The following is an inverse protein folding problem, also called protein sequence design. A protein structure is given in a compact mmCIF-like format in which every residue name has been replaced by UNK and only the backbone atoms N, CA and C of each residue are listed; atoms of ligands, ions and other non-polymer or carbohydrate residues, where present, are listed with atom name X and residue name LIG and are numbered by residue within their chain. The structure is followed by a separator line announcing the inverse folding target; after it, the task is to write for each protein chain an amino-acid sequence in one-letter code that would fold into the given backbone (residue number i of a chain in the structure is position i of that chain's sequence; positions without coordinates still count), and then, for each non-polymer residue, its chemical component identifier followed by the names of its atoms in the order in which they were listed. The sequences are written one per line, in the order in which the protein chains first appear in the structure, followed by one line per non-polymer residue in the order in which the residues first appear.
data_IF_377023130643
#
_entry.id   IF_377023130643
#
_cell.length_a   1.000
_cell.length_b   1.000
_cell.length_c   1.000
_cell.angle_alpha   90.00
_cell.angle_beta   90.00
_cell.angle_gamma   90.00
#
_symmetry.space_group_name_H-M   'P 1'
#
loop_
_entity.id
_entity.type
_entity.pdbx_description
1 polymer ?
#
# COMPACT_ATOMS: atom_id res chain seq x y z
N UNK A 1 -17.73 24.12 -0.77
CA UNK A 1 -16.85 22.94 0.03
C UNK A 1 -16.66 21.55 -0.09
N UNK A 2 -17.73 21.10 0.67
CA UNK A 2 -18.91 19.86 0.58
C UNK A 2 -18.69 19.11 -0.38
N UNK A 3 -19.01 19.47 -1.43
CA UNK A 3 -18.74 18.79 -2.98
C UNK A 3 -17.44 18.55 -3.42
N UNK A 4 -16.35 19.04 -3.49
CA UNK A 4 -14.59 19.17 -3.75
C UNK A 4 -14.58 18.03 -2.71
N UNK A 5 -14.91 18.11 -1.12
CA UNK A 5 -14.00 17.19 -0.29
C UNK A 5 -14.55 15.95 -0.31
N UNK A 6 -15.89 15.47 -0.86
CA UNK A 6 -16.59 14.39 -1.24
C UNK A 6 -15.81 13.62 -2.58
N UNK A 7 -15.79 14.42 -3.42
CA UNK A 7 -14.74 14.17 -4.93
C UNK A 7 -13.38 14.01 -4.59
N UNK A 8 -12.72 14.70 -3.57
CA UNK A 8 -11.35 14.07 -3.32
C UNK A 8 -11.46 12.76 -2.30
N UNK A 9 -12.38 12.42 -1.31
CA UNK A 9 -12.36 11.29 -0.82
C UNK A 9 -12.97 10.11 -1.90
N UNK A 10 -13.19 10.49 -2.63
CA UNK A 10 -13.81 9.11 -3.45
C UNK A 10 -12.98 8.89 -4.10
N UNK A 11 -11.60 9.65 -4.50
CA UNK A 11 -10.46 9.12 -5.53
C UNK A 11 -9.80 8.33 -4.47
N UNK A 12 -10.16 8.66 -3.16
CA UNK A 12 -8.86 7.34 -2.55
C UNK A 12 -9.65 6.35 -1.29
N UNK A 13 -10.82 6.69 -1.68
CA UNK A 13 -11.97 5.62 -0.72
C UNK A 13 -11.70 3.87 -0.78
N UNK A 14 -11.49 3.69 -1.90
CA UNK A 14 -11.21 1.80 -2.25
C UNK A 14 -9.43 1.83 -2.25
N UNK A 15 -8.80 2.77 -1.41
CA UNK A 15 -6.90 2.81 -0.83
C UNK A 15 -6.98 2.99 0.55
N UNK A 16 -7.93 3.27 1.09
CA UNK A 16 -7.72 3.47 2.62
C UNK A 16 -7.56 2.46 3.20
N UNK A 17 -8.10 1.74 3.27
CA UNK A 17 -7.64 0.18 4.07
C UNK A 17 -6.43 -0.58 3.39
N UNK A 18 -6.43 -0.78 1.64
CA UNK A 18 -5.42 -1.18 1.28
C UNK A 18 -3.66 -0.61 1.46
N UNK A 19 -3.71 0.89 0.83
CA UNK A 19 -2.47 1.23 0.95
C UNK A 19 -2.47 2.65 2.42
N UNK A 20 -3.32 3.14 2.81
CA UNK A 20 -2.93 4.39 3.28
C UNK A 20 -2.95 4.06 5.14
N UNK A 21 -3.51 2.50 5.37
CA UNK A 21 -3.91 2.33 6.24
C UNK A 21 -2.84 1.50 6.71
N UNK A 22 -1.77 0.42 6.39
CA UNK A 22 -0.64 -0.02 6.21
C UNK A 22 0.57 0.67 6.07
N UNK A 23 0.16 1.81 5.25
CA UNK A 23 1.87 2.88 4.88
C UNK A 23 1.58 3.42 6.40
N UNK A 24 0.52 3.88 6.69
CA UNK A 24 0.63 4.72 8.24
C UNK A 24 1.41 4.08 9.18
N UNK A 25 0.53 3.03 9.42
CA UNK A 25 0.64 1.85 10.41
C UNK A 25 2.69 1.51 10.20
N UNK A 26 3.48 1.05 8.99
CA UNK A 26 4.21 1.48 8.97
C UNK A 26 5.04 2.70 9.57
N UNK A 27 4.58 3.68 9.13
CA UNK A 27 5.72 5.03 8.99
C UNK A 27 5.36 5.58 10.97
N UNK A 28 4.51 5.31 10.89
CA UNK A 28 4.40 5.43 12.52
C UNK A 28 5.38 4.44 13.87
N UNK A 29 4.86 3.31 12.95
CA UNK A 29 6.03 2.37 14.21
C UNK A 29 7.67 2.56 13.56
N UNK A 30 8.11 2.71 12.44
CA UNK A 30 9.42 3.06 11.88
C UNK A 30 9.99 4.40 12.77
N UNK A 31 9.16 5.41 12.92
CA UNK A 31 9.53 6.89 13.49
C UNK A 31 9.51 6.55 14.44
N UNK A 32 8.40 6.01 15.27
CA UNK A 32 8.30 6.15 16.40
C UNK A 32 7.59 7.53 17.37
N UNK A 33 7.00 7.81 18.88
CA UNK A 33 6.74 9.03 18.75
C UNK A 33 6.81 9.58 17.94
N UNK A 34 5.68 10.45 17.61
CA UNK A 34 5.63 11.63 16.37
C UNK A 34 4.59 12.52 16.88
N UNK A 35 4.98 14.11 16.72
CA UNK A 35 3.92 14.79 17.45
C UNK A 35 2.73 14.88 16.40
N UNK A 36 1.87 15.49 16.72
CA UNK A 36 0.68 15.99 16.05
C UNK A 36 1.18 16.73 14.40
N UNK A 37 2.01 17.74 14.39
CA UNK A 37 2.24 18.59 13.56
C UNK A 37 3.24 17.87 12.49
N UNK A 38 4.05 16.77 13.20
CA UNK A 38 4.85 15.90 11.87
C UNK A 38 4.25 14.78 11.23
N UNK A 39 3.39 13.99 11.90
CA UNK A 39 1.79 13.71 11.61
C UNK A 39 1.28 14.47 10.81
N UNK A 40 0.61 15.48 10.79
CA UNK A 40 -0.40 15.88 9.78
C UNK A 40 0.70 16.15 8.69
N UNK A 41 1.86 16.69 8.69
CA UNK A 41 2.64 17.44 7.18
C UNK A 41 2.68 15.46 6.47
N UNK A 42 2.98 14.44 7.14
CA UNK A 42 3.46 13.39 6.77
C UNK A 42 2.32 12.54 6.33
N UNK A 43 1.03 12.83 7.10
CA UNK A 43 -0.13 12.45 6.78
C UNK A 43 -0.58 12.84 5.15
N UNK A 44 -0.75 14.16 4.57
CA UNK A 44 -0.68 15.25 3.86
C UNK A 44 0.19 14.65 2.43
N UNK A 45 1.42 14.74 2.84
CA UNK A 45 2.49 13.69 2.16
C UNK A 45 2.04 12.86 1.06
N UNK A 46 1.41 11.92 2.26
CA UNK A 46 1.12 10.58 1.44
C UNK A 46 0.04 10.78 0.90
N UNK A 47 -0.96 11.35 1.48
CA UNK A 47 -2.74 11.62 0.79
C UNK A 47 -2.07 12.52 -1.13
N UNK A 48 -1.57 12.87 -1.03
CA UNK A 48 -1.10 13.95 -2.40
C UNK A 48 -0.39 12.78 -3.38
N UNK A 49 0.56 12.05 -2.78
CA UNK A 49 0.74 11.09 -3.06
C UNK A 49 0.20 10.51 -3.76
N UNK A 50 -0.89 9.61 -3.15
CA UNK A 50 -1.57 8.58 -3.33
C UNK A 50 -2.72 9.01 -3.79
N UNK A 51 -3.07 10.49 -4.16
CA UNK A 51 -4.34 11.39 -5.30
C UNK A 51 -3.49 11.44 -6.66
N UNK A 52 -2.07 11.84 -6.59
CA UNK A 52 -1.34 11.79 -7.90
C UNK A 52 -1.67 10.42 -8.69
N UNK A 53 -1.58 9.42 -7.65
CA UNK A 53 -1.51 7.86 -8.33
C UNK A 53 -2.67 8.05 -8.90
N UNK A 54 -3.91 7.78 -8.04
CA UNK A 54 -5.11 7.71 -8.21
C UNK A 54 -5.80 8.44 -9.38
N UNK A 55 -5.69 9.88 -9.24
CA UNK A 55 -6.44 10.59 -10.54
C UNK A 55 -5.82 10.13 -11.67
N UNK A 56 -5.03 9.58 -12.05
CA UNK A 56 -3.98 9.40 -13.40
C UNK A 56 -4.35 7.87 -13.38
N UNK A 57 -4.23 7.33 -12.13
CA UNK A 57 -5.08 5.56 -12.68
C UNK A 57 -6.69 5.77 -13.31
N UNK A 58 -7.66 6.60 -12.70
CA UNK A 58 -8.76 6.56 -13.08
C UNK A 58 -8.64 7.09 -14.42
N UNK A 59 -7.94 8.22 -14.41
CA UNK A 59 -8.16 8.97 -16.13
C UNK A 59 -7.30 7.91 -17.21
N UNK A 60 -6.46 6.72 -16.82
CA UNK A 60 -6.29 5.66 -17.87
C UNK A 60 -6.76 4.54 -17.99
N UNK A 61 -7.60 4.34 -16.77
CA UNK A 61 -8.58 3.12 -16.51
C UNK A 61 -10.38 3.40 -16.84
N UNK A 62 -10.49 4.37 -17.32
CA UNK A 62 -11.48 5.06 -17.09
C UNK A 62 -13.04 4.11 -17.74
N UNK A 63 -12.92 2.94 -18.56
CA UNK A 63 -13.20 2.11 -19.04
C UNK A 63 -13.54 1.04 -18.17
N UNK A 64 -12.18 0.34 -17.20
CA UNK A 64 -12.57 -0.35 -16.60
C UNK A 64 -13.47 -0.32 -15.10
N UNK A 65 -13.08 1.07 -14.56
CA UNK A 65 -13.20 2.01 -13.46
C UNK A 65 -15.22 2.13 -13.86
N UNK A 66 -15.95 2.10 -15.06
CA UNK A 66 -17.16 2.11 -15.50
C UNK A 66 -17.84 0.82 -15.33
N UNK A 67 -17.23 -0.19 -15.44
CA UNK A 67 -17.77 -1.58 -15.04
C UNK A 67 -17.44 -2.01 -13.76
N UNK A 68 -16.45 -1.98 -13.35
CA UNK A 68 -16.04 -2.15 -11.95
C UNK A 68 -16.65 -1.09 -11.00
N UNK A 69 -16.42 -0.02 -10.71
CA UNK A 69 -16.14 0.62 -9.76
C UNK A 69 -17.06 2.64 -9.82
N UNK A 70 -18.63 2.43 -10.38
CA UNK A 70 -19.35 3.40 -11.02
C UNK A 70 -19.27 4.25 -9.68
N UNK A 71 -19.15 4.38 -8.57
CA UNK A 71 -18.83 5.61 -7.38
C UNK A 71 -17.90 6.72 -7.94
N UNK A 72 -16.76 6.30 -8.44
CA UNK A 72 -15.33 6.95 -9.09
C UNK A 72 -15.60 8.63 -9.58
N UNK A 73 -15.15 9.47 -9.13
CA UNK A 73 -15.04 11.14 -9.65
C UNK A 73 -15.57 10.82 -10.61
N UNK A 74 -14.65 10.29 -11.59
CA UNK A 74 -14.30 10.46 -13.01
C UNK A 74 -15.74 9.91 -13.78
N UNK A 75 -16.36 8.67 -13.48
CA UNK A 75 -16.81 7.61 -14.01
C UNK A 75 -18.55 8.07 -13.25
N UNK A 76 -18.89 8.81 -12.42
CA UNK A 76 -19.66 9.06 -12.06
C UNK A 76 -20.33 10.84 -12.39
N UNK A 77 -19.43 11.15 -13.20
CA UNK A 77 -19.49 12.66 -13.97
C UNK A 77 -19.29 13.73 -12.70
N UNK A 78 -18.92 13.63 -11.49
CA UNK A 78 -18.27 14.59 -10.62
C UNK A 78 -17.27 15.42 -11.32
N UNK A 79 -16.36 14.75 -12.14
CA UNK A 79 -15.22 15.63 -12.87
C UNK A 79 -15.04 14.62 -14.03
N UNK A 80 -15.07 16.41 -15.06
CA UNK A 80 -14.41 15.16 -16.33
C UNK A 80 -13.21 15.16 -16.51
N UNK A 81 -12.97 14.54 -17.73
CA UNK A 81 -11.17 14.01 -17.87
C UNK A 81 -10.31 14.68 -17.77
N UNK A 82 -11.03 15.83 -18.85
CA UNK A 82 -9.89 17.45 -18.89
C UNK A 82 -9.83 17.96 -17.42
N UNK A 83 -10.59 18.01 -16.36
CA UNK A 83 -10.81 18.99 -15.38
C UNK A 83 -9.60 17.68 -13.98
N UNK A 84 -9.77 15.97 -14.72
CA UNK A 84 -8.81 15.45 -13.91
C UNK A 84 -7.51 15.51 -14.30
N UNK A 85 -7.41 15.66 -15.52
CA UNK A 85 -5.90 16.17 -16.18
C UNK A 85 -5.11 17.28 -15.52
N UNK A 86 -5.79 17.95 -15.40
CA UNK A 86 -5.81 19.22 -14.44
C UNK A 86 -4.95 18.75 -13.00
N UNK A 87 -6.52 18.63 -12.73
CA UNK A 87 -6.32 18.39 -11.07
C UNK A 87 -4.83 17.26 -10.93
N UNK A 88 -4.58 16.22 -11.24
CA UNK A 88 -3.36 15.73 -11.59
C UNK A 88 -2.66 16.20 -11.62
N UNK A 89 -1.45 17.09 -12.58
CA UNK A 89 -0.70 18.33 -13.03
C UNK A 89 -0.63 18.09 -11.47
N UNK A 90 -1.89 19.73 -11.14
CA UNK A 90 -1.75 20.36 -9.79
C UNK A 90 -1.30 19.60 -8.49
N UNK A 91 -1.93 18.11 -8.44
CA UNK A 91 -1.31 17.71 -7.37
C UNK A 91 -0.28 16.74 -7.12
N UNK A 92 -0.16 16.66 -8.64
CA UNK A 92 1.78 16.38 -8.74
C UNK A 92 2.75 17.28 -8.67
N UNK A 93 2.31 18.51 -8.97
CA UNK A 93 3.96 19.60 -8.97
C UNK A 93 3.45 19.61 -7.54
N UNK A 94 2.41 19.65 -6.96
CA UNK A 94 1.98 20.28 -4.82
C UNK A 94 3.01 19.43 -4.26
N UNK A 95 2.59 17.47 -4.51
CA UNK A 95 3.19 16.91 -3.79
C UNK A 95 4.70 16.51 -4.46
N UNK A 96 5.47 16.97 -5.00
CA UNK A 96 6.68 17.46 -5.64
C UNK A 96 7.35 18.37 -4.71
N UNK A 97 6.69 19.68 -4.80
CA UNK A 97 6.88 20.39 -4.04
C UNK A 97 7.35 20.12 -2.59
N UNK A 98 5.86 19.92 -1.82
CA UNK A 98 5.61 19.29 -0.45
C UNK A 98 7.18 18.57 -0.42
N UNK A 99 7.47 17.64 -1.26
CA UNK A 99 8.49 16.82 -1.34
C UNK A 99 10.22 17.95 -1.26
N UNK A 100 9.92 18.70 -1.49
CA UNK A 100 11.92 19.69 -1.66
C UNK A 100 11.45 20.22 -0.17
N UNK A 101 10.39 20.64 0.33
CA UNK A 101 10.68 20.79 2.08
C UNK A 101 10.58 20.22 2.75
N UNK A 102 10.45 18.90 2.68
CA UNK A 102 10.68 17.73 3.87
C UNK A 102 11.98 17.39 3.07
N UNK A 103 12.73 17.28 2.34
CA UNK A 103 13.95 16.46 1.43
C UNK A 103 13.96 15.33 1.54
N UNK A 104 12.78 14.71 0.89
CA UNK A 104 12.29 13.60 0.43
C UNK A 104 11.83 13.76 -1.30
N UNK A 105 12.54 14.57 -1.66
CA UNK A 105 12.30 14.57 -3.32
C UNK A 105 12.63 13.29 -4.22
N UNK A 106 13.88 12.46 -3.95
CA UNK A 106 14.61 11.60 -4.57
C UNK A 106 13.25 10.62 -4.53
N UNK A 107 12.90 10.30 -3.16
CA UNK A 107 11.32 9.24 -2.61
C UNK A 107 10.38 9.53 -3.39
N UNK A 108 9.70 10.49 -3.71
CA UNK A 108 8.78 11.09 -4.77
C UNK A 108 9.02 11.30 -6.18
N UNK A 109 10.47 12.04 -6.57
CA UNK A 109 10.72 11.16 -7.87
C UNK A 109 10.91 9.63 -8.42
N UNK A 110 11.46 8.61 -7.64
CA UNK A 110 10.98 7.08 -7.78
C UNK A 110 9.78 6.85 -7.71
N UNK A 111 8.43 7.30 -7.12
CA UNK A 111 7.49 7.37 -7.65
C UNK A 111 6.88 8.06 -8.55
N UNK A 112 7.14 8.77 -8.84
CA UNK A 112 6.33 9.48 -10.05
C UNK A 112 6.76 9.01 -11.31
N UNK A 113 7.96 8.51 -11.03
CA UNK A 113 8.91 7.40 -12.35
C UNK A 113 7.86 5.38 -12.53
N UNK A 114 7.67 5.63 -11.29
CA UNK A 114 6.86 4.61 -11.41
C UNK A 114 5.23 4.03 -11.27
N UNK A 115 4.87 5.75 -11.20
CA UNK A 115 3.23 6.14 -11.96
C UNK A 115 3.32 6.14 -13.29
N UNK A 116 4.15 6.70 -13.68
CA UNK A 116 4.28 7.06 -15.27
C UNK A 116 4.80 5.26 -16.25
N UNK A 117 5.61 4.57 -15.16
CA UNK A 117 5.65 3.25 -16.28
C UNK A 117 4.66 2.64 -15.75
N UNK A 118 3.70 2.37 -14.46
CA UNK A 118 2.19 1.97 -14.57
C UNK A 118 0.93 2.39 -15.29
N UNK A 119 1.03 3.45 -15.87
CA UNK A 119 0.01 4.08 -16.46
C UNK A 119 0.40 4.01 -17.79
N UNK A 120 1.01 4.79 -18.19
CA UNK A 120 1.77 5.49 -19.42
C UNK A 120 2.46 4.64 -20.19
N UNK A 121 3.55 3.68 -19.53
CA UNK A 121 3.84 2.71 -20.24
C UNK A 121 3.02 1.33 -20.50
N UNK A 122 1.90 1.11 -19.97
CA UNK A 122 0.80 0.44 -19.75
C UNK A 122 1.46 -1.27 -18.80
N UNK A 123 2.69 -0.92 -18.34
CA UNK A 123 3.11 -2.15 -17.61
C UNK A 123 2.34 -3.09 -16.90
N UNK A 124 1.52 -2.56 -15.90
CA UNK A 124 0.40 -2.80 -15.27
C UNK A 124 -0.35 -3.70 -15.78
N UNK A 125 -0.39 -4.26 -16.97
CA UNK A 125 -0.81 -5.04 -17.79
C UNK A 125 -0.40 -6.49 -17.60
N UNK A 126 1.08 -6.60 -17.04
CA UNK A 126 1.12 -7.47 -16.67
C UNK A 126 1.13 -7.80 -15.09
N UNK A 127 1.01 -9.15 -14.46
CA UNK A 127 0.82 -9.03 -13.46
C UNK A 127 2.05 -8.72 -12.57
N UNK A 128 3.25 -9.32 -12.97
CA UNK A 128 4.26 -9.32 -12.17
C UNK A 128 4.69 -7.80 -12.36
N UNK A 129 4.49 -6.90 -13.02
CA UNK A 129 4.72 -5.53 -12.92
C UNK A 129 3.78 -4.75 -12.45
N UNK A 130 2.97 -5.21 -12.68
CA UNK A 130 1.63 -4.39 -11.72
C UNK A 130 2.24 -4.56 -10.37
N UNK A 131 2.17 -5.82 -9.74
CA UNK A 131 2.77 -6.07 -8.17
C UNK A 131 3.86 -5.41 -8.21
N UNK A 132 5.08 -5.39 -9.02
CA UNK A 132 6.14 -4.34 -8.48
C UNK A 132 5.99 -3.50 -8.76
N UNK A 133 5.38 -2.68 -9.30
CA UNK A 133 5.30 -1.02 -9.65
C UNK A 133 4.53 -0.61 -8.43
N UNK A 134 3.76 -1.72 -8.11
CA UNK A 134 2.33 -1.05 -6.98
C UNK A 134 3.39 -1.16 -5.81
N UNK A 135 4.54 -2.02 -5.34
CA UNK A 135 5.03 -2.34 -4.66
C UNK A 135 6.31 -1.39 -4.13
N UNK A 136 6.52 -0.44 -5.33
CA UNK A 136 7.32 1.33 -5.53
C UNK A 136 7.05 2.05 -4.87
N UNK A 137 5.20 2.09 -5.48
CA UNK A 137 4.75 3.03 -5.20
C UNK A 137 4.41 2.78 -3.26
N UNK A 138 4.45 0.82 -2.61
CA UNK A 138 3.93 1.32 -1.15
C UNK A 138 5.31 1.51 -0.67
N UNK A 139 6.61 1.00 -1.10
CA UNK A 139 8.35 1.43 -0.54
C UNK A 139 8.05 3.29 -0.50
N UNK A 140 7.81 3.82 -1.53
CA UNK A 140 7.58 5.27 -1.33
C UNK A 140 6.81 5.79 -0.01
N UNK A 141 5.57 5.48 0.03
CA UNK A 141 4.76 5.43 0.87
C UNK A 141 5.80 5.72 2.44
N UNK A 142 5.95 4.45 2.42
CA UNK A 142 6.58 3.75 3.60
C UNK A 142 7.63 4.51 4.02
N UNK A 143 8.81 5.44 3.11
CA UNK A 143 9.84 5.77 3.07
C UNK A 143 9.88 7.41 3.47
N UNK A 144 9.07 8.00 2.53
CA UNK A 144 8.60 9.58 2.59
C UNK A 144 8.35 10.09 4.15
N UNK A 145 7.17 8.90 4.29
CA UNK A 145 6.34 9.05 5.63
C UNK A 145 6.96 9.13 7.12
N UNK A 146 7.61 8.15 6.90
CA UNK A 146 8.52 7.64 8.04
C UNK A 146 9.74 8.97 8.24
N UNK A 147 10.19 9.23 6.78
CA UNK A 147 11.27 10.21 7.20
C UNK A 147 10.52 12.06 7.43
N UNK A 148 9.35 12.20 6.98
CA UNK A 148 8.77 13.06 7.97
C UNK A 148 8.46 13.23 9.34
N UNK A 149 7.50 12.33 9.55
CA UNK A 149 7.25 11.56 11.27
C UNK A 149 8.14 11.85 12.06
N UNK A 150 9.77 11.23 11.84
CA UNK A 150 11.08 11.32 12.39
C UNK A 150 11.67 12.81 12.14
N UNK A 151 11.38 14.03 11.62
CA UNK A 151 11.80 15.06 11.84
C UNK A 151 12.80 15.04 10.32
N UNK A 152 12.74 14.79 9.64
CA UNK A 152 13.95 14.53 8.16
C UNK A 152 14.82 13.81 8.59
N UNK A 153 14.89 12.90 9.72
CA UNK A 153 16.51 11.99 9.51
C UNK A 153 16.35 10.73 9.06
N UNK A 154 17.30 10.31 8.85
CA UNK A 154 17.30 9.09 7.60
C UNK A 154 16.74 7.94 8.54
N UNK A 155 16.70 7.34 7.11
CA UNK A 155 15.95 5.92 8.16
C UNK A 155 17.28 5.03 8.66
N UNK A 156 16.35 4.57 9.95
CA UNK A 156 17.32 3.74 10.66
C UNK A 156 17.75 2.28 9.87
N UNK A 157 18.62 1.48 10.25
CA UNK A 157 18.76 -0.16 9.89
C UNK A 157 17.47 -0.83 9.72
N UNK A 158 17.16 -0.68 11.21
CA UNK A 158 15.65 -1.35 11.58
C UNK A 158 14.79 -1.08 10.22
N UNK A 159 14.40 0.66 9.63
CA UNK A 159 12.96 1.13 8.94
C UNK A 159 13.54 0.39 7.44
N UNK A 160 14.70 0.70 7.47
CA UNK A 160 15.52 0.26 5.44
C UNK A 160 14.79 -1.84 5.59
N UNK A 161 15.31 -2.25 6.80
CA UNK A 161 15.04 -3.25 6.57
C UNK A 161 13.20 -4.06 6.50
N UNK A 162 12.71 -3.11 7.28
CA UNK A 162 11.42 -2.71 6.91
C UNK A 162 10.38 -2.43 5.99
N UNK A 163 11.28 -1.36 5.15
CA UNK A 163 10.24 -0.76 4.22
C UNK A 163 11.10 -1.84 2.75
N UNK A 164 12.03 -2.38 3.30
CA UNK A 164 12.46 -3.32 1.81
C UNK A 164 11.55 -4.86 1.91
N UNK A 165 11.48 -4.97 3.06
CA UNK A 165 10.30 -6.40 3.25
C UNK A 165 9.39 -6.06 3.04
N UNK A 166 8.29 -4.72 3.16
CA UNK A 166 7.17 -4.35 2.72
C UNK A 166 7.18 -4.15 1.68
N UNK A 167 8.01 -3.93 0.68
CA UNK A 167 7.89 -3.83 -0.53
C UNK A 167 8.11 -5.28 -1.19
N UNK A 168 8.78 -6.35 -0.74
CA UNK A 168 9.43 -7.69 -0.95
C UNK A 168 7.75 -8.55 -0.88
N UNK A 169 6.99 -8.12 0.53
CA UNK A 169 5.93 -8.67 0.46
C UNK A 169 4.92 -7.80 -0.15
N UNK A 170 4.35 -7.14 -0.69
CA UNK A 170 3.61 -6.22 -1.69
C UNK A 170 4.06 -7.04 -3.44
N UNK A 171 5.45 -6.75 -3.61
CA UNK A 171 5.40 -7.79 -4.98
C UNK A 171 4.73 -8.98 -5.04
N UNK A 172 5.00 -9.48 -3.91
CA UNK A 172 4.68 -11.14 -4.08
C UNK A 172 3.30 -11.52 -3.42
N UNK A 173 2.79 -10.72 -3.10
CA UNK A 173 1.61 -10.93 -2.43
C UNK A 173 0.52 -10.09 -2.49
N UNK A 174 0.84 -8.96 -3.25
CA UNK A 174 0.06 -7.49 -3.97
C UNK A 174 -1.14 -7.79 -4.79
N UNK A 175 -1.30 -8.96 -5.47
CA UNK A 175 -1.98 -10.04 -6.38
C UNK A 175 -3.36 -10.44 -5.85
N UNK A 176 -2.86 -10.57 -4.18
CA UNK A 176 -4.05 -10.68 -3.83
C UNK A 176 -5.35 -9.71 -4.15
N UNK A 177 -5.15 -8.51 -4.83
CA UNK A 177 -6.09 -7.47 -4.99
C UNK A 177 -7.21 -7.70 -6.09
N UNK A 178 -6.32 -8.83 -7.47
CA UNK A 178 -6.28 -9.27 -8.91
C UNK A 178 -7.67 -10.41 -8.50
N UNK A 179 -7.99 -10.76 -7.49
CA UNK A 179 -8.91 -11.56 -7.35
C UNK A 179 -10.40 -11.29 -7.09
N UNK A 180 -10.43 -10.07 -6.37
CA UNK A 180 -11.71 -8.99 -6.59
C UNK A 180 -12.03 -8.36 -7.78
N UNK A 181 -11.08 -8.08 -8.56
CA UNK A 181 -10.50 -7.41 -9.93
C UNK A 181 -10.81 -8.19 -11.05
N UNK A 182 -10.89 -9.18 -10.75
CA UNK A 182 -10.66 -10.04 -12.32
C UNK A 182 -11.58 -9.40 -13.69
N UNK A 183 -13.26 -9.44 -12.94
CA UNK A 183 -13.42 -8.77 -14.12
C UNK A 183 -13.55 -7.27 -15.03
N UNK A 184 -12.48 -6.51 -14.28
CA UNK A 184 -12.30 -5.52 -14.99
C UNK A 184 -11.19 -5.44 -15.15
N UNK A 185 -10.11 -6.24 -14.65
CA UNK A 185 -9.00 -6.92 -15.15
C UNK A 185 -9.53 -7.69 -16.90
N UNK A 186 -9.78 -8.62 -17.17
CA UNK A 186 -10.49 -9.52 -18.15
C UNK A 186 -11.24 -8.20 -19.18
N UNK A 187 -11.96 -7.22 -18.79
CA UNK A 187 -12.53 -6.48 -19.63
C UNK A 187 -11.26 -5.26 -20.18
N UNK A 188 -10.74 -5.41 -19.60
CA UNK A 188 -9.50 -4.29 -20.27
C UNK A 188 -7.86 -4.99 -20.36
N UNK A 189 -7.58 -6.08 -20.90
CA UNK A 189 -7.44 -7.05 -21.95
C UNK A 189 -5.72 -7.31 -20.66
N UNK A 190 -6.00 -7.25 -19.16
CA UNK A 190 -5.25 -7.15 -18.37
C UNK A 190 -4.69 -9.12 -18.06
N UNK A 191 -2.99 -9.70 -18.06
CA UNK A 191 -3.05 -10.73 -17.89
C UNK A 191 -2.92 -10.98 -16.15
N UNK A 192 -3.40 -10.37 -15.09
CA UNK A 192 -3.37 -10.77 -13.66
C UNK A 192 -3.09 -12.63 -13.17
N UNK A 193 -2.32 -13.06 -12.27
CA UNK A 193 -2.69 -14.20 -11.99
C UNK A 193 -4.14 -15.20 -12.01
N UNK A 194 -5.09 -14.35 -11.49
CA UNK A 194 -6.32 -14.93 -11.50
C UNK A 194 -6.92 -15.32 -12.82
N UNK A 195 -6.36 -14.72 -13.61
CA UNK A 195 -7.32 -15.00 -15.00
C UNK A 195 -6.14 -15.85 -16.02
N UNK A 196 -4.98 -15.83 -15.80
CA UNK A 196 -3.98 -16.95 -16.24
C UNK A 196 -3.99 -18.33 -15.77
N UNK A 197 -3.73 -18.31 -14.52
CA UNK A 197 -3.74 -19.50 -13.66
C UNK A 197 -5.12 -20.25 -13.61
N UNK A 198 -4.98 -21.61 -13.48
CA UNK A 198 -6.37 -22.42 -12.42
C UNK A 198 -6.57 -21.66 -11.64
N UNK A 199 -8.12 -21.64 -11.37
CA UNK A 199 -8.48 -20.92 -9.79
C UNK A 199 -8.04 -21.57 -8.40
N UNK A 200 -7.92 -22.76 -8.63
CA UNK A 200 -7.03 -23.54 -7.36
C UNK A 200 -5.61 -23.25 -7.03
N UNK A 201 -5.00 -23.22 -8.32
CA UNK A 201 -3.45 -23.19 -8.56
C UNK A 201 -3.38 -21.24 -7.91
N UNK A 202 -4.04 -20.62 -8.43
CA UNK A 202 -3.55 -18.63 -8.14
C UNK A 202 -3.95 -18.61 -6.31
N UNK A 203 -4.77 -19.24 -6.18
CA UNK A 203 -5.35 -19.26 -4.31
C UNK A 203 -4.50 -19.94 -3.51
N UNK A 204 -3.85 -21.00 -3.72
CA UNK A 204 -2.85 -21.73 -3.39
C UNK A 204 -1.47 -21.20 -2.99
N UNK A 205 -1.31 -20.78 -4.77
CA UNK A 205 0.45 -20.28 -4.60
C UNK A 205 -0.06 -18.64 -3.84
N UNK A 206 -1.14 -17.77 -2.87
CA UNK A 206 -1.42 -16.80 -2.63
C UNK A 206 -0.92 -17.28 -1.33
N UNK A 207 -2.28 -18.35 -0.84
CA UNK A 207 -2.01 -19.25 0.61
C UNK A 207 -0.51 -19.09 0.94
N UNK A 208 0.08 -20.19 0.06
CA UNK A 208 1.45 -20.35 0.28
C UNK A 208 2.55 -19.27 0.29
N UNK A 209 2.70 -18.62 -0.17
CA UNK A 209 2.84 -16.93 0.04
C UNK A 209 3.08 -16.04 1.24
N UNK A 210 1.46 -15.86 1.39
CA UNK A 210 0.94 -15.27 3.03
C UNK A 210 1.85 -16.66 4.05
N UNK A 211 1.87 -17.72 3.79
CA UNK A 211 2.26 -18.95 4.99
C UNK A 211 3.60 -18.37 4.88
N UNK A 212 4.30 -18.30 4.26
CA UNK A 212 6.06 -18.57 4.12
C UNK A 212 6.04 -16.86 4.68
N UNK A 213 5.45 -15.63 4.29
CA UNK A 213 5.69 -14.43 4.53
C UNK A 213 5.35 -14.06 6.51
N UNK A 214 4.41 -14.90 6.60
CA UNK A 214 3.49 -14.79 8.46
C UNK A 214 4.89 -15.73 9.06
N UNK A 215 5.46 -16.83 8.84
CA UNK A 215 6.58 -17.73 9.62
C UNK A 215 8.11 -16.79 9.29
N UNK A 216 8.28 -16.29 8.26
CA UNK A 216 9.38 -15.28 7.97
C UNK A 216 9.55 -14.42 9.13
N UNK A 217 8.46 -13.16 9.02
CA UNK A 217 7.90 -11.64 9.39
C UNK A 217 8.05 -12.26 11.11
N UNK A 218 7.58 -13.72 11.76
CA UNK A 218 7.92 -14.01 13.19
C UNK A 218 9.27 -13.60 13.39
N UNK A 219 9.72 -14.90 12.41
CA UNK A 219 11.25 -14.83 12.42
C UNK A 219 12.60 -13.82 12.65
N UNK A 220 11.81 -12.94 12.03
CA UNK A 220 12.47 -11.64 11.55
C UNK A 220 12.68 -10.59 12.48
N UNK A 221 11.02 -10.23 13.02
CA UNK A 221 10.69 -9.35 14.07
C UNK A 221 10.77 -10.21 15.40
N UNK A 222 10.64 -11.49 15.83
CA UNK A 222 10.44 -11.94 16.88
C UNK A 222 9.57 -11.33 17.95
N UNK A 223 8.20 -11.16 17.27
CA UNK A 223 6.64 -10.53 18.47
C UNK A 223 6.34 -11.59 19.71
N UNK A 224 5.77 -10.77 20.34
CA UNK A 224 5.70 -12.03 21.31
C UNK A 224 4.48 -12.81 20.91
N UNK A 225 4.20 -13.79 21.38
CA UNK A 225 3.19 -14.85 21.34
C UNK A 225 2.03 -14.48 21.40
N UNK A 226 1.14 -13.94 21.40
CA UNK A 226 -0.03 -12.71 21.08
C UNK A 226 -0.14 -12.00 20.00
N UNK A 227 1.02 -11.61 19.27
CA UNK A 227 1.21 -10.92 18.19
C UNK A 227 1.42 -12.15 17.12
N UNK A 228 1.83 -13.06 17.14
CA UNK A 228 2.28 -14.18 16.52
C UNK A 228 1.20 -15.09 16.58
N UNK A 229 0.35 -15.12 17.23
CA UNK A 229 -0.84 -15.78 17.01
C UNK A 229 -2.10 -14.66 16.18
N UNK A 230 -2.26 -13.73 16.23
CA UNK A 230 -3.02 -13.11 15.65
C UNK A 230 -2.58 -12.77 14.35
N UNK A 231 -1.25 -12.69 13.67
CA UNK A 231 -0.64 -12.57 12.70
C UNK A 231 -1.60 -14.13 11.54
N UNK A 232 -0.84 -15.23 12.18
CA UNK A 232 -1.39 -16.01 11.67
C UNK A 232 -2.49 -16.83 11.63
N UNK A 233 -3.30 -16.45 12.55
CA UNK A 233 -4.77 -16.42 12.72
C UNK A 233 -5.54 -15.98 11.34
N UNK A 234 -4.98 -14.62 11.19
CA UNK A 234 -5.45 -13.76 10.04
C UNK A 234 -4.81 -14.09 8.81
N UNK A 235 -3.81 -14.97 8.99
CA UNK A 235 -3.15 -15.67 7.86
C UNK A 235 -4.13 -16.75 7.15
N UNK A 236 -4.28 -17.50 7.88
CA UNK A 236 -5.14 -18.75 8.10
C UNK A 236 -6.43 -18.59 7.74
N UNK A 237 -7.17 -17.17 8.45
CA UNK A 237 -8.88 -17.17 7.95
C UNK A 237 -8.69 -16.41 6.65
N UNK A 238 -7.61 -15.72 6.06
CA UNK A 238 -7.32 -15.17 4.74
C UNK A 238 -7.90 -16.13 3.82
N UNK A 239 -6.55 -16.69 4.18
CA UNK A 239 -6.19 -17.94 3.05
C UNK A 239 -7.16 -18.82 2.72
N UNK A 240 -8.23 -19.22 4.10
CA UNK A 240 -9.55 -20.31 3.62
C UNK A 240 -10.42 -19.30 3.45
N UNK A 241 -10.22 -18.54 3.59
CA UNK A 241 -11.52 -17.46 2.68
C UNK A 241 -11.38 -17.57 0.94
N UNK A 242 -10.06 -16.78 1.00
CA UNK A 242 -9.88 -17.06 -0.88
C UNK A 242 -9.98 -18.88 -1.17
N UNK A 243 -9.32 -19.78 -0.39
CA UNK A 243 -9.41 -20.64 -1.37
C UNK A 243 -11.18 -21.47 -1.36
N UNK A 244 -11.98 -21.15 -0.34
CA UNK A 244 -13.38 -21.75 0.01
C UNK A 244 -14.05 -20.91 -0.97
N UNK A 245 -14.37 -20.12 -1.41
CA UNK A 245 -15.51 -19.00 -2.24
C UNK A 245 -14.57 -18.68 -3.30
N UNK A 246 -15.42 -18.88 -4.35
CA UNK A 246 -14.85 -18.22 -5.60
C UNK A 246 -15.55 -17.08 -6.36
N UNK A 247 -16.84 -16.62 -5.64
CA UNK A 247 -17.34 -15.33 -6.24
C UNK A 247 -16.65 -14.57 -5.68
N UNK A 248 -17.19 -13.02 -6.23
CA UNK A 248 -16.65 -11.65 -6.33
C UNK A 248 -16.85 -11.17 -5.00
N UNK A 249 -17.97 -10.91 -4.50
CA UNK A 249 -18.42 -10.76 -3.13
C UNK A 249 -17.44 -11.22 -2.08
N UNK A 250 -16.88 -12.81 -2.28
CA UNK A 250 -16.53 -13.44 -1.13
C UNK A 250 -14.81 -13.22 -1.49
N UNK A 251 -14.26 -13.20 -2.89
CA UNK A 251 -12.80 -12.43 -3.21
C UNK A 251 -12.80 -10.85 -2.25
N UNK A 252 -13.97 -9.96 -2.37
CA UNK A 252 -13.61 -8.77 -1.80
C UNK A 252 -13.68 -8.92 -0.10
N UNK A 253 -14.40 -9.67 0.01
CA UNK A 253 -14.34 -10.18 1.99
C UNK A 253 -13.03 -10.94 2.13
N UNK A 254 -12.63 -11.85 1.27
CA UNK A 254 -10.99 -12.25 1.72
C UNK A 254 -10.33 -11.06 1.77
N UNK A 255 -9.94 -10.28 0.51
CA UNK A 255 -9.39 -8.97 0.60
C UNK A 255 -9.11 -8.48 1.56
N UNK A 256 -10.09 -8.13 2.42
CA UNK A 256 -10.49 -7.04 3.99
C UNK A 256 -9.39 -7.95 4.89
N UNK A 257 -9.62 -9.19 4.48
CA UNK A 257 -8.83 -9.35 5.77
C UNK A 257 -7.47 -10.27 5.42
N UNK A 258 -7.00 -10.51 3.85
CA UNK A 258 -5.88 -10.04 3.50
C UNK A 258 -5.52 -8.87 3.90
N UNK A 259 -5.63 -7.53 3.94
CA UNK A 259 -5.30 -5.96 4.20
C UNK A 259 -5.40 -6.01 6.01
N UNK A 260 -5.68 -6.53 6.82
CA UNK A 260 -6.09 -6.67 8.21
C UNK A 260 -4.60 -7.44 8.50
N UNK A 261 -4.56 -8.71 7.37
CA UNK A 261 -2.74 -9.66 7.82
C UNK A 261 -1.76 -8.71 7.81
N UNK A 262 -2.06 -7.80 5.91
CA UNK A 262 -1.07 -6.86 5.51
C UNK A 262 -0.82 -5.92 6.88
N UNK A 263 -1.87 -5.06 7.41
CA UNK A 263 -1.41 -3.97 8.31
C UNK A 263 -0.91 -4.80 9.53
N UNK A 264 -1.13 -5.84 10.12
CA UNK A 264 -0.71 -6.58 11.22
C UNK A 264 0.84 -7.04 11.05
N UNK A 265 1.24 -7.39 9.86
CA UNK A 265 3.13 -7.66 9.62
C UNK A 265 3.28 -6.80 9.52
N UNK A 266 2.76 -5.33 8.80
CA UNK A 266 3.73 -4.00 9.01
C UNK A 266 4.10 -3.49 10.57
N UNK A 267 3.15 -3.93 11.49
CA UNK A 267 3.32 -3.15 12.69
C UNK A 267 3.83 -4.08 14.09
N UNK A 268 4.69 -5.58 13.36
CA UNK A 268 5.58 -6.39 13.72
C UNK A 268 7.19 -5.32 14.10
N UNK A 269 7.38 -4.54 12.71
CA UNK A 269 8.74 -3.83 13.64
C UNK A 269 8.87 -3.22 14.78
N UNK A 270 7.95 -2.74 15.12
CA UNK A 270 7.69 -2.07 16.95
C UNK A 270 8.53 -2.78 17.57
N UNK A 271 8.56 -4.55 18.07
CA UNK A 271 9.05 -5.36 18.79
C UNK A 271 10.59 -5.24 18.68
N UNK A 272 11.38 -5.22 17.41
CA UNK A 272 12.55 -4.90 17.16
C UNK A 272 13.08 -3.11 17.45
N UNK A 273 12.34 -2.23 17.25
CA UNK A 273 12.53 -1.18 18.43
C UNK A 273 12.54 -0.90 19.41
N UNK A 274 11.64 -1.42 19.68
CA UNK A 274 11.33 -1.39 21.41
C UNK A 274 12.73 -2.14 22.20
N UNK A 275 12.95 -3.41 21.55
CA UNK A 275 14.30 -4.08 21.71
C UNK A 275 15.23 -3.35 21.55
N UNK A 276 15.96 -2.49 20.28
CA UNK A 276 17.04 -2.03 20.75
C UNK A 276 16.95 -0.82 21.50
N UNK A 277 15.76 -0.27 21.28
CA UNK A 277 16.05 1.19 22.15
C UNK A 277 16.07 0.64 24.56
N UNK A 278 15.44 -0.43 24.53
CA UNK A 278 15.85 -1.56 25.87
C UNK A 278 17.61 -1.49 26.12
N UNK A 279 17.84 -1.91 24.74
CA UNK A 279 19.59 -2.12 24.87
C UNK A 279 20.64 -1.15 25.13
N UNK A 280 19.98 0.05 24.65
CA UNK A 280 20.75 1.50 24.44
C UNK A 280 20.71 1.74 25.91
N UNK A 281 19.37 1.66 26.38
CA UNK A 281 18.96 2.17 28.27
C UNK A 281 19.58 1.25 28.63
N UNK A 282 19.89 0.00 28.79
CA UNK A 282 20.86 -0.77 29.84
C UNK A 282 22.04 -0.44 29.57
N UNK A 283 22.95 -0.20 28.40
CA UNK A 283 23.84 0.10 28.47
C UNK A 283 24.42 1.35 28.95
N UNK A 284 23.09 2.21 29.08
CA UNK A 284 23.28 3.51 29.87
C UNK A 284 23.73 3.69 31.27
N UNK A 285 23.39 2.94 31.74
CA UNK A 285 22.77 2.45 33.13
C UNK A 285 24.31 1.76 34.07
N UNK A 286 24.99 1.38 33.11
CA UNK A 286 26.36 0.21 33.25
C UNK A 286 27.37 0.80 33.73
N UNK A 287 27.32 2.26 33.35
CA UNK A 287 28.42 3.08 33.80
C UNK A 287 28.05 4.08 34.50
#
# INVERSE_FOLDING_TARGET
MFHFCTTIFLFSKSDIVPILGPSLAVAMVLAGPTDIIAFVLGFFWLELHLLTFEIKNQITGLEEDRLSKPNRPIVSGRLSVVAAQRLYLFVAVLSLTWSVFHGVLLCSFVYMLAIYCYNECGMARNWFLKSFLGSIGYVCYCWGTTIIFDHGKPLSNISLVAVVTSGLLHTTTGHAQDFRDRLGDAAMGRKTLPLLLPPRVARWSLAFLMATWTAFLIHLWTPPHTASILLSLLCLTSSAKFIRNHSVEADRDSYWYYNMWLITAHLLPVFARIAARRAVDAATFSF
#
